data_IF_037661850587
#
_entry.id   IF_037661850587
#
_cell.length_a   1.000
_cell.length_b   1.000
_cell.length_c   1.000
_cell.angle_alpha   90.00
_cell.angle_beta   90.00
_cell.angle_gamma   90.00
#
_symmetry.space_group_name_H-M   'P 1'
#
loop_
_entity.id
_entity.type
_entity.pdbx_description
1 polymer ?
#
# COMPACT_ATOMS: atom_id res chain seq x y z
N UNK A 1 0.20 18.56 -2.80
CA UNK A 1 -0.76 19.12 -1.65
C UNK A 1 -0.75 17.74 -0.68
N UNK A 2 -0.82 16.54 -1.12
CA UNK A 2 -0.36 15.12 -0.51
C UNK A 2 0.99 15.41 0.92
N UNK A 3 1.86 16.10 -0.04
CA UNK A 3 3.02 16.76 0.34
C UNK A 3 2.98 17.40 2.02
N UNK A 4 1.66 17.75 2.16
CA UNK A 4 1.66 18.51 3.84
C UNK A 4 0.80 17.91 4.94
N UNK A 5 0.44 16.43 4.40
CA UNK A 5 -0.57 15.49 5.28
C UNK A 5 0.38 14.39 5.80
N UNK A 6 1.04 13.61 4.64
CA UNK A 6 1.89 13.00 5.16
C UNK A 6 3.34 13.39 5.90
N UNK A 7 3.75 12.49 6.46
CA UNK A 7 4.80 12.77 7.38
C UNK A 7 6.47 12.28 6.35
N UNK A 8 7.40 13.22 6.78
CA UNK A 8 8.22 12.55 5.76
C UNK A 8 8.88 10.83 5.45
N UNK A 9 8.15 10.42 6.79
CA UNK A 9 8.89 8.72 6.51
C UNK A 9 7.41 8.25 6.27
N UNK A 10 6.29 8.16 6.38
CA UNK A 10 5.08 8.31 5.35
C UNK A 10 5.49 8.59 3.34
N UNK A 11 5.60 9.80 3.54
CA UNK A 11 6.26 10.19 1.78
C UNK A 11 7.15 9.11 1.48
N UNK A 12 8.01 8.87 1.95
CA UNK A 12 9.35 7.57 1.76
C UNK A 12 8.61 6.43 1.21
N UNK A 13 6.98 6.27 1.81
CA UNK A 13 6.91 4.48 2.10
C UNK A 13 5.81 4.78 0.57
N UNK A 14 5.90 5.90 0.43
CA UNK A 14 4.31 6.02 -0.67
C UNK A 14 5.18 6.69 -1.74
N UNK A 15 6.20 6.71 -1.84
CA UNK A 15 6.68 7.22 -3.16
C UNK A 15 6.64 6.42 -4.41
N UNK A 16 6.75 6.39 -5.36
CA UNK A 16 7.03 5.35 -6.48
C UNK A 16 8.09 4.19 -6.32
N UNK A 17 8.98 4.43 -6.18
CA UNK A 17 9.95 3.86 -5.53
C UNK A 17 9.58 2.72 -4.70
N UNK A 18 8.59 2.91 -3.87
CA UNK A 18 8.84 1.90 -2.59
C UNK A 18 6.98 1.47 -2.82
N UNK A 19 6.85 1.37 -3.72
CA UNK A 19 4.92 0.93 -3.70
C UNK A 19 5.08 -0.75 -3.67
N UNK A 20 5.87 -1.36 -4.46
CA UNK A 20 6.35 -3.05 -3.84
C UNK A 20 6.44 -3.14 -2.45
N UNK A 21 6.93 -2.64 -1.73
CA UNK A 21 7.64 -2.35 -0.48
C UNK A 21 6.15 -2.18 0.44
N UNK A 22 5.55 -1.75 0.17
CA UNK A 22 4.15 -1.06 1.20
C UNK A 22 3.78 -2.45 1.55
N UNK A 23 3.42 -2.38 2.97
CA UNK A 23 2.49 -3.77 3.27
C UNK A 23 0.85 -3.77 2.85
N UNK A 24 0.38 -4.92 2.36
CA UNK A 24 -0.52 -5.20 1.58
C UNK A 24 -1.69 -4.74 2.27
N UNK A 25 -1.92 -4.27 3.66
CA UNK A 25 -2.93 -3.78 4.88
C UNK A 25 -2.77 -2.15 4.41
N UNK A 26 -1.19 -1.93 4.34
CA UNK A 26 -1.44 -0.44 4.15
C UNK A 26 -1.73 0.05 2.72
N UNK A 27 -1.62 -0.99 1.91
CA UNK A 27 -1.98 -0.34 0.10
C UNK A 27 -3.41 0.45 0.30
N UNK A 28 -4.56 -0.73 0.62
CA UNK A 28 -5.56 0.13 0.62
C UNK A 28 -5.93 1.13 1.51
N UNK A 29 -5.69 1.34 2.45
CA UNK A 29 -5.42 3.14 3.42
C UNK A 29 -4.81 3.63 2.35
N UNK A 30 -3.78 3.65 1.75
CA UNK A 30 -2.86 4.52 0.52
C UNK A 30 -3.71 5.05 -0.45
N UNK A 31 -4.20 3.89 -1.26
CA UNK A 31 -5.15 4.30 -2.64
C UNK A 31 -6.39 4.92 -2.10
N UNK A 32 -7.18 4.41 -0.59
CA UNK A 32 -8.54 5.51 -0.79
C UNK A 32 -8.23 6.93 0.02
N UNK A 33 -6.94 6.90 0.38
CA UNK A 33 -6.48 8.38 0.33
C UNK A 33 -6.22 9.32 -0.67
N UNK A 34 -5.20 8.44 -1.79
CA UNK A 34 -5.57 9.19 -3.21
C UNK A 34 -7.06 9.29 -4.21
N UNK A 35 -7.94 8.13 -4.05
CA UNK A 35 -9.16 8.76 -4.21
C UNK A 35 -9.87 10.03 -3.56
N UNK A 36 -9.67 10.21 -2.45
CA UNK A 36 -10.59 11.13 -1.75
C UNK A 36 -9.34 12.30 -2.24
N UNK A 37 -8.34 12.18 -2.63
CA UNK A 37 -7.64 13.62 -3.24
C UNK A 37 -8.32 14.02 -5.10
N UNK A 38 -8.63 12.57 -5.30
CA UNK A 38 -9.12 12.74 -6.70
C UNK A 38 -10.30 13.66 -6.12
N UNK A 39 -11.59 13.00 -5.57
CA UNK A 39 -12.46 13.68 -5.24
C UNK A 39 -12.12 15.48 -4.79
N UNK A 40 -11.74 15.54 -4.29
CA UNK A 40 -11.91 17.00 -3.80
C UNK A 40 -10.90 17.82 -4.73
N UNK A 41 -10.33 17.36 -5.50
CA UNK A 41 -9.94 18.29 -6.99
C UNK A 41 -10.93 18.24 -8.08
N UNK A 42 -12.27 17.04 -8.12
CA UNK A 42 -13.23 17.25 -8.81
C UNK A 42 -13.96 17.93 -8.52
N UNK A 43 -14.43 18.23 -7.50
CA UNK A 43 -15.65 18.91 -6.74
C UNK A 43 -14.86 19.80 -6.43
N UNK A 44 -13.93 20.99 -6.47
CA UNK A 44 -13.11 21.79 -5.84
C UNK A 44 -13.05 22.65 -7.86
N UNK A 45 -12.86 21.77 -8.64
CA UNK A 45 -13.37 21.88 -10.06
C UNK A 45 -14.75 22.44 -10.58
N UNK A 46 -15.67 21.58 -10.10
CA UNK A 46 -17.31 21.42 -9.80
C UNK A 46 -17.71 22.86 -9.72
N UNK A 47 -16.96 23.25 -8.47
CA UNK A 47 -17.35 24.34 -7.44
C UNK A 47 -16.87 25.61 -8.50
N UNK A 48 -15.75 25.90 -9.02
CA UNK A 48 -14.65 26.40 -9.78
C UNK A 48 -15.97 27.02 -11.09
N UNK A 49 -15.99 28.31 -11.20
CA UNK A 49 -17.16 28.99 -12.48
C UNK A 49 -16.25 29.17 -13.14
N UNK A 50 -14.86 29.26 -13.21
CA UNK A 50 -13.82 28.94 -14.06
C UNK A 50 -13.22 27.77 -14.67
N UNK A 51 -13.28 27.30 -15.96
CA UNK A 51 -12.75 26.62 -16.82
C UNK A 51 -11.60 26.50 -16.61
N UNK A 52 -10.54 25.82 -15.67
CA UNK A 52 -9.30 25.83 -15.76
C UNK A 52 -8.59 24.86 -16.02
N UNK A 53 -7.63 25.37 -17.51
CA UNK A 53 -7.12 23.99 -17.86
C UNK A 53 -5.93 23.55 -17.02
N UNK A 54 -5.44 24.05 -16.13
CA UNK A 54 -4.32 23.48 -15.45
C UNK A 54 -4.80 22.48 -14.51
N UNK A 55 -6.34 23.09 -13.83
CA UNK A 55 -6.88 21.96 -12.80
C UNK A 55 -7.14 20.76 -13.51
N UNK A 56 -7.80 21.09 -15.15
CA UNK A 56 -7.87 19.32 -16.00
C UNK A 56 -6.68 18.28 -15.88
N UNK A 57 -5.81 19.36 -16.35
CA UNK A 57 -4.81 18.10 -16.46
C UNK A 57 -4.07 17.71 -15.00
N UNK A 58 -4.59 18.70 -13.71
CA UNK A 58 -3.82 18.23 -12.29
C UNK A 58 -4.95 16.77 -12.49
N UNK A 59 -6.29 16.99 -12.74
CA UNK A 59 -7.16 15.79 -12.47
C UNK A 59 -7.01 15.04 -13.13
N UNK A 60 -6.69 14.86 -14.27
CA UNK A 60 -6.30 13.47 -15.46
C UNK A 60 -5.15 12.79 -15.13
N UNK A 61 -4.32 13.59 -14.33
CA UNK A 61 -2.85 13.41 -13.81
C UNK A 61 -2.78 12.45 -12.73
N UNK A 62 -3.99 12.78 -11.95
CA UNK A 62 -4.24 12.45 -10.43
C UNK A 62 -5.46 11.12 -10.82
N UNK A 63 -5.76 10.97 -11.57
CA UNK A 63 -6.88 9.91 -12.22
C UNK A 63 -6.49 8.84 -12.46
N UNK A 64 -5.70 9.12 -13.63
CA UNK A 64 -4.65 8.40 -14.09
C UNK A 64 -3.49 7.45 -13.07
N UNK A 65 -3.27 8.26 -11.84
CA UNK A 65 -2.34 7.30 -10.96
C UNK A 65 -3.29 6.70 -9.94
N UNK A 66 -4.62 6.90 -9.55
CA UNK A 66 -5.47 6.21 -9.11
C UNK A 66 -5.53 4.96 -9.81
N UNK A 67 -6.03 4.92 -11.10
CA UNK A 67 -6.35 3.47 -11.84
C UNK A 67 -5.05 3.05 -12.19
N UNK A 68 -3.83 3.45 -12.09
CA UNK A 68 -2.85 2.15 -11.79
C UNK A 68 -2.63 1.56 -10.53
N UNK A 69 -2.98 2.22 -9.78
CA UNK A 69 -3.01 1.61 -8.35
C UNK A 69 -4.42 1.03 -8.08
N UNK A 70 -5.38 0.93 -8.04
CA UNK A 70 -6.16 0.01 -8.51
C UNK A 70 -6.26 -1.00 -9.09
N UNK A 71 -5.48 -1.15 -10.10
CA UNK A 71 -4.91 -1.77 -11.09
C UNK A 71 -4.02 -2.80 -10.59
N UNK A 72 -2.83 -2.30 -9.70
CA UNK A 72 -2.33 -2.86 -8.96
C UNK A 72 -2.55 -3.71 -7.94
N UNK A 73 -3.42 -2.93 -7.43
CA UNK A 73 -4.00 -3.69 -5.90
C UNK A 73 -4.92 -4.95 -6.09
N UNK A 74 -5.85 -4.61 -7.42
CA UNK A 74 -6.31 -6.07 -7.92
C UNK A 74 -5.29 -7.19 -8.42
N UNK A 75 -4.73 -6.62 -9.44
CA UNK A 75 -3.75 -7.40 -9.87
C UNK A 75 -2.88 -8.28 -9.58
N UNK A 76 -2.01 -7.49 -8.22
CA UNK A 76 -0.87 -8.06 -7.68
C UNK A 76 -1.34 -8.04 -6.50
N UNK A 77 -1.62 -7.17 -5.14
CA UNK A 77 -2.08 -7.31 -4.39
C UNK A 77 -2.85 -8.09 -3.42
N UNK A 78 -4.15 -8.40 -4.32
CA UNK A 78 -5.09 -9.23 -4.05
C UNK A 78 -4.89 -11.08 -4.92
N UNK A 79 -4.32 -11.00 -5.96
CA UNK A 79 -3.95 -12.28 -6.07
C UNK A 79 -2.55 -12.90 -5.73
N UNK A 80 -1.72 -12.10 -5.12
CA UNK A 80 -1.06 -12.59 -4.46
C UNK A 80 -1.60 -13.53 -3.33
N UNK A 81 -1.11 -14.62 -3.08
CA UNK A 81 -0.81 -15.29 -1.66
C UNK A 81 -0.74 -14.33 -0.80
N UNK A 82 -1.70 -14.60 0.98
CA UNK A 82 -1.27 -14.14 1.87
C UNK A 82 -0.45 -14.40 2.52
N UNK A 83 0.43 -15.56 2.34
CA UNK A 83 1.24 -16.10 2.95
C UNK A 83 1.45 -17.35 2.44
N UNK A 84 3.23 -17.17 1.43
CA UNK A 84 4.21 -18.21 1.61
C UNK A 84 4.24 -18.32 3.11
N UNK A 85 3.60 -19.64 3.72
CA UNK A 85 3.46 -20.00 4.92
C UNK A 85 5.43 -20.00 5.33
N UNK A 86 5.85 -19.58 5.82
CA UNK A 86 7.58 -19.53 5.94
C UNK A 86 7.97 -20.74 6.86
N UNK A 87 8.21 -21.94 6.16
CA UNK A 87 8.30 -23.01 6.20
C UNK A 87 9.75 -22.80 7.27
N UNK A 88 10.29 -22.05 6.76
CA UNK A 88 11.91 -21.84 7.33
C UNK A 88 12.01 -21.51 9.26
N UNK A 89 10.85 -20.17 9.18
CA UNK A 89 10.33 -19.89 10.48
C UNK A 89 9.75 -20.71 11.37
N UNK A 90 8.48 -21.57 10.83
CA UNK A 90 8.19 -22.43 11.72
C UNK A 90 8.97 -24.02 11.84
N UNK A 91 9.99 -24.08 11.09
CA UNK A 91 11.07 -25.20 11.33
C UNK A 91 11.86 -24.68 12.26
N UNK A 92 11.92 -23.64 12.95
CA UNK A 92 13.01 -23.06 13.68
C UNK A 92 12.38 -22.91 15.13
N UNK A 93 10.92 -22.46 14.74
CA UNK A 93 10.25 -22.52 16.07
C UNK A 93 10.19 -23.85 16.85
N UNK A 94 9.56 -24.97 15.75
CA UNK A 94 9.41 -26.51 16.16
C UNK A 94 10.58 -26.65 16.63
N UNK A 95 12.05 -26.73 15.91
CA UNK A 95 13.42 -27.30 16.54
C UNK A 95 13.58 -26.26 17.98
N UNK A 96 12.84 -25.46 18.18
CA UNK A 96 13.67 -24.61 19.65
C UNK A 96 12.39 -25.36 20.45
N UNK A 97 11.09 -25.61 20.20
CA UNK A 97 10.03 -26.68 21.11
C UNK A 97 10.90 -27.73 21.42
N UNK A 98 11.02 -28.60 20.31
CA UNK A 98 11.23 -30.28 20.43
C UNK A 98 12.96 -30.34 21.35
N UNK A 99 13.54 -28.97 21.04
CA UNK A 99 15.49 -29.17 21.73
C UNK A 99 15.13 -29.47 23.08
N UNK A 100 14.22 -29.30 24.10
CA UNK A 100 13.73 -29.77 25.42
C UNK A 100 14.01 -31.30 25.85
N UNK A 101 12.59 -31.82 24.91
CA UNK A 101 12.21 -32.76 25.07
C UNK A 101 13.24 -33.92 24.64
N UNK A 102 13.93 -33.65 23.64
CA UNK A 102 15.46 -34.54 23.15
C UNK A 102 16.49 -34.58 24.13
N UNK A 103 16.35 -33.66 25.06
CA UNK A 103 17.39 -33.70 26.23
C UNK A 103 17.26 -34.67 26.88
N UNK A 104 15.72 -34.69 27.82
CA UNK A 104 15.08 -35.82 28.34
C UNK A 104 15.22 -36.79 27.74
N UNK A 105 15.03 -37.30 26.42
CA UNK A 105 14.43 -39.08 26.12
C UNK A 105 16.41 -39.52 25.99
N UNK A 106 17.45 -38.61 26.09
CA UNK A 106 18.79 -39.22 25.75
C UNK A 106 19.28 -39.59 27.26
N UNK A 107 18.87 -39.91 28.30
CA UNK A 107 18.89 -40.74 29.42
C UNK A 107 17.91 -41.68 29.66
#
# INVERSE_FOLDING_TARGET
>A
MIEYFLTKEEKKTFSKLNLSKIKREDFFSYLQMEERVLESLVNYFDTTSKKNPILEMKIEKQKNHVEKLNRYYYDVILLTPKEEFDFKKLRKEFRKSVKPYKKILKY
#
